data_IF_148597285491
#
_entry.id   IF_148597285491
#
_cell.length_a   1.000
_cell.length_b   1.000
_cell.length_c   1.000
_cell.angle_alpha   90.00
_cell.angle_beta   90.00
_cell.angle_gamma   90.00
#
_symmetry.space_group_name_H-M   'P 1'
#
loop_
_entity.id
_entity.type
_entity.pdbx_description
1 polymer ?
#
# COMPACT_ATOMS: atom_id res chain seq x y z
N UNK A 1 5.55 14.83 -7.81
CA UNK A 1 3.55 15.17 -8.44
C UNK A 1 3.58 16.01 -7.08
N UNK A 2 2.74 17.12 -7.57
CA UNK A 2 2.04 18.05 -6.84
C UNK A 2 0.55 17.26 -6.42
N UNK A 3 -0.11 18.18 -5.19
CA UNK A 3 -1.09 17.78 -4.95
C UNK A 3 -2.14 17.43 -5.38
N UNK A 4 -2.37 18.19 -6.54
CA UNK A 4 -3.65 18.19 -8.10
C UNK A 4 -3.36 16.69 -8.81
N UNK A 5 -2.17 16.25 -8.63
CA UNK A 5 -1.63 15.23 -9.71
C UNK A 5 -1.98 13.66 -8.52
N UNK A 6 -1.50 13.62 -7.10
CA UNK A 6 -1.90 13.12 -6.31
C UNK A 6 -3.37 12.76 -6.05
N UNK A 7 -4.31 13.71 -5.92
CA UNK A 7 -5.56 13.41 -5.65
C UNK A 7 -6.28 12.73 -7.09
N UNK A 8 -5.77 13.03 -8.45
CA UNK A 8 -6.14 11.66 -9.73
C UNK A 8 -5.76 11.02 -9.75
N UNK A 9 -4.42 10.53 -8.87
CA UNK A 9 -3.64 9.26 -9.27
C UNK A 9 -4.87 8.69 -7.66
N UNK A 10 -4.98 8.89 -6.72
CA UNK A 10 -6.01 8.46 -5.71
C UNK A 10 -7.14 8.26 -6.02
N UNK A 11 -7.60 8.99 -6.58
CA UNK A 11 -9.75 8.57 -7.58
C UNK A 11 -9.31 7.41 -8.84
N UNK A 12 -8.05 7.60 -9.63
CA UNK A 12 -8.08 6.53 -10.46
C UNK A 12 -7.57 5.23 -9.63
N UNK A 13 -6.36 5.39 -8.93
CA UNK A 13 -6.32 4.06 -8.34
C UNK A 13 -7.32 2.84 -7.75
N UNK A 14 -8.27 3.91 -7.02
CA UNK A 14 -9.39 3.46 -6.24
C UNK A 14 -10.44 3.28 -7.52
N UNK A 15 -10.31 3.38 -8.40
CA UNK A 15 -11.00 3.16 -9.99
C UNK A 15 -10.36 2.02 -10.49
N UNK A 16 -9.61 1.89 -10.46
CA UNK A 16 -8.19 0.75 -11.13
C UNK A 16 -8.70 -0.74 -10.52
N UNK A 17 -8.75 -0.75 -8.76
CA UNK A 17 -8.83 -1.81 -8.05
C UNK A 17 -10.42 -2.12 -8.07
N UNK A 18 -11.52 -1.28 -8.57
CA UNK A 18 -13.00 -1.65 -8.75
C UNK A 18 -13.42 -2.25 -9.71
N UNK A 19 -12.49 -1.90 -10.82
CA UNK A 19 -12.67 -2.09 -11.94
C UNK A 19 -12.47 -3.62 -12.62
N UNK A 20 -13.30 -4.12 -12.94
CA UNK A 20 -12.93 -6.20 -13.60
C UNK A 20 -11.83 -5.80 -14.56
N UNK A 21 -10.81 -6.79 -14.47
CA UNK A 21 -9.93 -6.51 -15.29
C UNK A 21 -9.99 -6.97 -16.90
N UNK A 22 -11.10 -7.69 -17.24
CA UNK A 22 -11.94 -7.67 -18.32
C UNK A 22 -12.20 -6.57 -19.12
N UNK A 23 -12.51 -5.25 -18.20
CA UNK A 23 -13.07 -4.33 -18.43
C UNK A 23 -12.29 -3.20 -19.29
N UNK A 24 -12.78 -2.59 -20.34
CA UNK A 24 -12.12 -1.83 -21.38
C UNK A 24 -11.01 -0.97 -20.24
N UNK A 25 -11.84 -0.39 -19.23
CA UNK A 25 -11.51 0.51 -18.28
C UNK A 25 -10.15 0.48 -17.39
N UNK A 26 -10.59 -0.94 -17.77
CA UNK A 26 -9.09 -1.51 -16.13
C UNK A 26 -7.72 -1.32 -17.24
N UNK A 27 -7.52 -1.54 -18.11
CA UNK A 27 -6.50 -1.05 -19.58
C UNK A 27 -6.16 0.82 -19.48
N UNK A 28 -7.57 1.23 -19.00
CA UNK A 28 -7.15 2.97 -18.88
C UNK A 28 -6.77 3.23 -17.72
N UNK A 29 -6.56 2.42 -16.79
CA UNK A 29 -6.43 3.09 -15.15
C UNK A 29 -5.00 2.44 -15.16
N UNK A 30 -4.64 1.03 -15.83
CA UNK A 30 -3.41 0.53 -15.26
C UNK A 30 -2.33 1.11 -15.35
N UNK A 31 -1.76 2.24 -16.03
CA UNK A 31 -0.88 3.18 -15.05
C UNK A 31 -0.74 3.72 -14.18
N UNK A 32 -1.98 3.31 -13.03
CA UNK A 32 -1.73 4.22 -11.75
C UNK A 32 -0.82 2.48 -10.64
N UNK A 33 -0.94 1.09 -11.13
CA UNK A 33 -0.46 -0.13 -10.93
C UNK A 33 0.96 0.28 -11.34
N UNK A 34 1.33 0.23 -12.38
CA UNK A 34 3.04 0.90 -13.09
C UNK A 34 3.32 1.78 -12.30
N UNK A 35 2.72 2.72 -11.84
CA UNK A 35 3.24 4.33 -11.30
C UNK A 35 3.72 3.18 -9.81
N UNK A 36 2.88 2.35 -9.19
CA UNK A 36 3.15 1.96 -7.76
C UNK A 36 4.58 1.00 -7.55
N UNK A 37 4.14 0.22 -9.25
CA UNK A 37 5.21 -0.73 -9.25
C UNK A 37 6.86 0.01 -9.59
N UNK A 38 6.76 0.77 -10.53
CA UNK A 38 7.93 1.13 -10.80
C UNK A 38 8.21 2.09 -9.41
N UNK A 39 7.21 3.30 -8.64
CA UNK A 39 8.01 4.05 -7.36
C UNK A 39 8.44 3.26 -6.37
N UNK A 40 7.83 1.97 -6.18
CA UNK A 40 8.70 0.84 -5.15
C UNK A 40 10.08 0.25 -5.40
N UNK A 41 10.30 0.23 -6.49
CA UNK A 41 11.31 0.08 -6.92
C UNK A 41 12.35 1.14 -7.28
N UNK A 42 12.02 2.34 -7.60
CA UNK A 42 12.86 3.82 -7.83
C UNK A 42 12.96 4.68 -7.40
N UNK A 43 11.80 5.04 -6.81
CA UNK A 43 11.12 6.12 -6.07
C UNK A 43 10.54 5.75 -4.74
N UNK A 44 11.29 5.18 -3.71
CA UNK A 44 10.17 4.92 -2.51
C UNK A 44 10.05 5.67 -1.92
N UNK A 45 10.35 6.93 -1.75
CA UNK A 45 9.15 8.59 -1.07
C UNK A 45 8.15 8.21 -1.42
N UNK A 46 8.17 8.45 -3.26
CA UNK A 46 6.82 8.30 -3.73
C UNK A 46 6.06 7.35 -3.67
N UNK A 47 6.62 6.58 -3.45
CA UNK A 47 5.80 5.19 -3.29
C UNK A 47 5.15 4.93 -1.88
N UNK A 48 5.58 5.71 -0.96
CA UNK A 48 5.12 5.42 0.42
C UNK A 48 3.96 7.01 0.54
N UNK A 49 4.53 8.07 -0.33
CA UNK A 49 3.54 9.11 -0.45
C UNK A 49 1.99 8.64 -0.95
N UNK A 50 2.16 7.97 -1.82
CA UNK A 50 1.30 7.79 -2.95
C UNK A 50 -0.15 6.31 -1.67
N UNK A 51 0.64 5.68 -1.30
CA UNK A 51 0.33 4.52 -0.23
C UNK A 51 -0.67 5.39 0.87
N UNK A 52 0.54 6.10 1.53
CA UNK A 52 -0.18 7.27 2.25
C UNK A 52 -1.29 8.24 1.74
N UNK A 53 -1.55 8.65 0.78
CA UNK A 53 -2.64 9.59 0.54
C UNK A 53 -3.58 8.53 -0.07
N UNK A 54 -3.39 7.32 -0.93
CA UNK A 54 -4.85 6.14 -0.68
C UNK A 54 -5.31 6.11 0.35
N UNK A 55 -4.80 5.24 1.47
CA UNK A 55 -5.31 4.67 2.47
C UNK A 55 -5.81 6.37 3.42
N UNK A 56 -5.87 7.40 3.56
CA UNK A 56 -6.01 8.58 4.08
C UNK A 56 -7.19 8.87 3.25
N UNK A 57 -8.07 8.28 2.15
CA UNK A 57 -9.19 8.91 1.15
C UNK A 57 -10.01 7.81 1.26
N UNK A 58 -9.22 6.21 1.04
CA UNK A 58 -10.37 5.07 0.77
C UNK A 58 -9.95 4.00 1.41
N UNK A 59 -10.96 3.67 2.21
CA UNK A 59 -11.27 2.77 3.32
C UNK A 59 -11.73 1.61 2.62
N UNK A 60 -11.71 1.33 1.84
CA UNK A 60 -12.90 0.12 1.02
C UNK A 60 -11.03 -1.12 0.84
N UNK A 61 -12.17 -2.22 1.61
CA UNK A 61 -11.03 -3.53 1.71
C UNK A 61 -10.55 -4.17 0.33
N UNK A 62 -11.04 -3.62 -0.49
CA UNK A 62 -10.55 -4.38 -1.80
C UNK A 62 -9.05 -3.17 -1.92
N UNK A 63 -9.51 -2.07 -2.03
CA UNK A 63 -8.41 -0.92 -1.94
C UNK A 63 -6.80 -1.56 -1.19
N UNK A 64 -7.64 -1.30 0.16
CA UNK A 64 -6.09 -1.47 1.24
C UNK A 64 -6.00 -3.05 0.88
N UNK A 65 -6.96 -4.25 0.25
CA UNK A 65 -6.33 -5.38 0.48
C UNK A 65 -4.94 -5.39 -1.05
N UNK A 66 -5.69 -4.44 -2.01
CA UNK A 66 -4.83 -4.55 -3.42
C UNK A 66 -3.33 -3.37 -2.99
N UNK A 67 -3.05 -2.57 -2.27
CA UNK A 67 -2.19 -2.04 -1.81
C UNK A 67 -1.51 -2.67 -0.66
N UNK A 68 -1.64 -3.43 0.57
CA UNK A 68 -1.41 -4.34 0.95
C UNK A 68 -0.69 -5.87 0.21
N UNK A 69 -1.04 -6.12 -0.77
CA UNK A 69 -0.45 -7.13 -1.72
C UNK A 69 0.28 -6.89 -2.62
N UNK A 70 0.58 -5.86 -2.95
CA UNK A 70 1.38 -5.19 -3.85
C UNK A 70 2.44 -4.06 -3.37
N UNK A 71 1.98 -2.97 -3.75
CA UNK A 71 2.84 -1.58 -3.38
C UNK A 71 3.43 -1.32 -2.11
N UNK A 72 2.74 -2.09 -0.87
CA UNK A 72 3.20 -2.33 0.24
C UNK A 72 4.63 -3.47 0.56
N UNK A 73 4.03 -4.42 0.28
CA UNK A 73 5.06 -5.75 0.14
C UNK A 73 6.39 -5.34 -0.38
N UNK A 74 6.36 -4.73 -2.15
CA UNK A 74 6.98 -4.09 -2.60
C UNK A 74 8.42 -3.01 -2.18
N UNK A 75 7.63 -1.99 -1.31
CA UNK A 75 8.51 -1.48 -0.76
C UNK A 75 9.04 -1.90 0.76
N UNK A 76 8.35 -2.63 0.96
CA UNK A 76 9.30 -3.59 2.84
C UNK A 76 10.01 -4.64 2.28
N UNK A 77 9.87 -5.46 1.00
CA UNK A 77 10.88 -5.83 0.77
C UNK A 77 12.40 -5.49 -0.32
N UNK A 78 12.23 -3.89 -0.46
CA UNK A 78 13.50 -3.44 -1.29
C UNK A 78 14.14 -2.58 -0.23
N UNK A 79 12.92 -2.12 0.51
CA UNK A 79 13.09 -0.75 1.41
C UNK A 79 13.10 -1.39 2.63
N UNK A 80 12.78 -2.08 2.99
CA UNK A 80 12.00 -2.52 4.63
C UNK A 80 13.02 -1.65 5.50
N UNK A 81 14.26 -1.41 5.79
CA UNK A 81 15.11 -1.09 7.04
C UNK A 81 14.83 0.49 6.90
N UNK A 82 14.50 1.24 5.71
CA UNK A 82 14.57 2.62 5.62
C UNK A 82 13.33 3.12 6.14
N UNK A 83 12.15 2.10 6.02
CA UNK A 83 10.58 2.64 6.13
C UNK A 83 10.32 2.46 7.30
N UNK A 84 11.26 0.97 8.02
CA UNK A 84 10.19 0.02 9.02
C UNK A 84 9.73 1.06 9.84
N UNK A 85 10.64 2.12 10.73
CA UNK A 85 10.32 2.78 11.89
C UNK A 85 9.17 3.83 11.24
N UNK A 86 8.59 4.47 10.25
CA UNK A 86 8.08 5.18 10.08
C UNK A 86 6.78 4.52 9.63
N UNK A 87 6.66 3.12 9.07
CA UNK A 87 5.69 1.86 8.62
C UNK A 87 5.25 1.75 10.78
N UNK A 88 5.77 1.56 11.71
CA UNK A 88 5.73 1.31 13.39
C UNK A 88 4.75 2.71 13.64
N UNK A 89 5.51 3.66 13.50
CA UNK A 89 4.57 5.39 14.21
C UNK A 89 3.37 5.23 13.03
N UNK A 90 3.06 5.36 11.73
CA UNK A 90 1.99 5.00 11.34
C UNK A 90 0.84 4.40 11.82
N UNK A 91 1.62 3.03 11.91
CA UNK A 91 0.55 2.03 12.58
C UNK A 91 0.06 2.03 14.05
N UNK A 92 1.01 2.71 14.77
CA UNK A 92 0.66 3.32 16.19
C UNK A 92 -0.52 3.89 15.84
N UNK A 93 -0.48 5.61 15.49
CA UNK A 93 -1.39 6.64 14.96
C UNK A 93 -2.56 6.35 13.94
N UNK A 94 -2.81 4.83 13.27
CA UNK A 94 -3.93 5.06 12.08
C UNK A 94 -4.41 3.51 11.98
N UNK A 95 -5.41 3.18 12.56
CA UNK A 95 -5.96 1.86 12.76
C UNK A 95 -6.20 1.14 11.40
N UNK A 96 -6.37 2.44 10.24
CA UNK A 96 -6.36 2.09 8.90
C UNK A 96 -5.43 1.28 8.60
N UNK A 97 -4.34 2.17 8.22
CA UNK A 97 -3.12 1.98 8.33
C UNK A 97 -2.34 0.51 8.89
N UNK A 98 -2.88 0.25 10.51
CA UNK A 98 -2.70 -0.97 10.94
C UNK A 98 -3.55 -2.30 10.29
N UNK A 99 -5.03 -1.85 9.53
CA UNK A 99 -5.47 -3.17 8.58
C UNK A 99 -5.00 -3.49 7.26
N UNK A 100 -3.95 -2.15 6.65
CA UNK A 100 -3.82 -2.63 5.39
C UNK A 100 -2.52 -3.47 5.97
N UNK A 101 -1.67 -3.33 6.71
CA UNK A 101 -0.70 -4.27 7.73
C UNK A 101 -1.16 -5.71 7.74
N UNK A 102 -2.30 -5.25 7.96
CA UNK A 102 -2.68 -7.34 7.95
C UNK A 102 -2.97 -8.06 7.08
N UNK A 103 -3.07 -7.15 5.47
CA UNK A 103 -3.40 -7.71 4.36
C UNK A 103 -1.91 -8.12 3.49
N UNK A 104 -0.94 -7.44 4.30
CA UNK A 104 0.61 -7.26 3.82
C UNK A 104 0.93 -8.97 3.77
N UNK A 105 2.00 -10.24 2.92
CA UNK A 105 2.37 -11.19 2.86
C UNK A 105 3.72 -11.16 2.89
N UNK A 106 4.60 -12.12 3.72
CA UNK A 106 6.00 -12.09 3.88
C UNK A 106 6.77 -11.79 2.22
N UNK A 107 6.39 -12.56 1.71
CA UNK A 107 6.99 -12.78 0.41
C UNK A 107 8.61 -13.07 0.19
N UNK A 108 9.10 -11.32 -0.16
CA UNK A 108 10.20 -11.55 0.21
C UNK A 108 10.97 -10.21 0.78
N UNK A 109 9.84 -10.42 2.07
CA UNK A 109 10.49 -9.28 3.11
C UNK A 109 11.49 -9.85 3.74
N UNK A 110 12.56 -9.41 4.33
CA UNK A 110 13.76 -9.81 5.26
C UNK A 110 12.61 -9.89 6.71
N UNK A 111 13.40 -11.17 7.24
CA UNK A 111 12.85 -11.97 8.10
C UNK A 111 12.36 -10.78 9.42
N UNK A 112 13.99 -9.98 9.87
CA UNK A 112 13.85 -8.90 10.65
C UNK A 112 12.91 -7.80 10.32
N UNK A 113 12.56 -7.38 9.17
CA UNK A 113 11.26 -6.10 8.59
C UNK A 113 10.18 -7.14 8.58
N UNK A 114 10.03 -8.17 8.51
CA UNK A 114 8.43 -9.16 8.69
C UNK A 114 8.48 -8.86 10.15
N UNK A 115 9.03 -9.63 11.18
CA UNK A 115 8.89 -9.43 12.34
C UNK A 115 8.24 -8.24 13.22
N UNK A 116 9.01 -7.08 12.85
CA UNK A 116 8.77 -5.74 12.95
C UNK A 116 7.49 -5.39 12.33
N UNK A 117 7.06 -5.68 11.05
CA UNK A 117 5.71 -5.36 10.59
C UNK A 117 4.23 -6.44 11.35
N UNK A 118 4.49 -7.58 11.87
CA UNK A 118 3.74 -8.56 12.65
C UNK A 118 3.42 -8.28 13.97
N UNK A 119 4.99 -7.35 14.47
CA UNK A 119 4.56 -6.56 15.52
C UNK A 119 3.25 -5.15 15.15
N UNK A 120 3.79 -4.86 14.35
CA UNK A 120 3.15 -3.09 13.93
C UNK A 120 1.95 -3.41 13.69
N UNK A 121 1.54 -4.45 12.96
CA UNK A 121 -0.24 -4.65 12.63
C UNK A 121 -0.82 -5.45 13.81
N UNK A 122 0.00 -5.64 15.09
CA UNK A 122 -0.68 -6.13 16.33
C UNK A 122 -0.98 -7.94 15.85
N UNK A 123 -1.97 -8.10 16.95
CA UNK A 123 -2.52 -9.61 16.79
C UNK A 123 -3.45 -9.34 16.06
N UNK A 124 -3.89 -10.81 15.11
CA UNK A 124 -4.68 -10.84 14.05
C UNK A 124 -6.37 -10.60 14.85
N UNK A 125 -6.67 -9.60 14.51
CA UNK A 125 -8.23 -9.37 15.46
C UNK A 125 -8.99 -10.22 15.04
N UNK A 126 -9.41 -11.37 15.46
CA UNK A 126 -9.53 -12.51 15.01
C UNK A 126 -11.12 -12.12 14.41
N UNK A 127 -11.26 -12.61 13.30
CA UNK A 127 -12.74 -13.00 12.51
C UNK A 127 -13.29 -13.64 13.42
N UNK A 128 -14.07 -12.35 14.05
CA UNK A 128 -15.31 -12.47 14.88
C UNK A 128 -16.70 -13.32 13.68
#
# INVERSE_FOLDING_TARGET
MNATEVNAFVSAYGEFVRTPIEAPRSGALFWTFDLLADAAENDPELCWRLIEAVVARDSDEQVLAALAAGPMEDLLARHGPAFIERIETRAAQNPLFRHLLAGVWRNAIPQEIWDRVVAARGPDLGKV
#
